data_IF_885329074024
#
_entry.id   IF_885329074024
#
_cell.length_a   1.000
_cell.length_b   1.000
_cell.length_c   1.000
_cell.angle_alpha   90.00
_cell.angle_beta   90.00
_cell.angle_gamma   90.00
#
_symmetry.space_group_name_H-M   'P 1'
#
loop_
_entity.id
_entity.type
_entity.pdbx_description
1 polymer ?
#
# COMPACT_ATOMS: atom_id res chain seq x y z
N UNK A 1 -36.94 -10.95 -38.23
CA UNK A 1 -35.86 -11.46 -37.19
C UNK A 1 -34.47 -10.68 -37.51
N UNK A 2 -34.28 -9.65 -36.75
CA UNK A 2 -33.17 -8.76 -36.25
C UNK A 2 -32.40 -8.89 -35.20
N UNK A 3 -31.41 -9.25 -34.92
CA UNK A 3 -30.67 -8.86 -33.58
C UNK A 3 -30.07 -7.56 -33.46
N UNK A 4 -30.84 -7.00 -32.11
CA UNK A 4 -29.94 -5.82 -31.43
C UNK A 4 -28.88 -6.24 -31.03
N UNK A 5 -27.50 -6.02 -31.28
CA UNK A 5 -26.29 -5.33 -30.77
C UNK A 5 -26.32 -5.16 -29.53
N UNK A 6 -26.34 -5.31 -28.53
CA UNK A 6 -26.39 -4.05 -26.99
C UNK A 6 -24.72 -3.94 -27.17
N UNK A 7 -24.22 -2.75 -27.29
CA UNK A 7 -22.75 -2.26 -27.27
C UNK A 7 -22.79 -2.06 -25.35
N UNK A 8 -22.42 -2.98 -25.00
CA UNK A 8 -21.91 -2.70 -23.38
C UNK A 8 -20.57 -1.53 -23.65
N UNK A 9 -20.56 -0.27 -23.64
CA UNK A 9 -19.49 0.44 -23.36
C UNK A 9 -18.66 0.11 -21.80
N UNK A 10 -17.54 0.29 -21.98
CA UNK A 10 -16.55 0.23 -20.49
C UNK A 10 -16.88 1.76 -19.65
N UNK A 11 -17.15 1.44 -18.93
CA UNK A 11 -16.78 2.50 -17.37
C UNK A 11 -15.43 3.30 -17.83
N UNK A 12 -15.14 4.66 -18.21
CA UNK A 12 -13.78 5.23 -17.99
C UNK A 12 -13.97 6.33 -17.14
N UNK A 13 -14.79 5.93 -15.54
CA UNK A 13 -14.35 6.14 -14.47
C UNK A 13 -13.18 6.25 -13.31
N UNK A 14 -12.72 4.87 -13.82
CA UNK A 14 -11.58 4.31 -13.02
C UNK A 14 -10.55 5.07 -13.37
N UNK A 15 -10.51 5.57 -14.55
CA UNK A 15 -8.68 6.01 -14.87
C UNK A 15 -8.66 7.44 -14.64
N UNK A 16 -9.24 8.08 -14.26
CA UNK A 16 -9.17 9.28 -13.79
C UNK A 16 -8.94 9.57 -12.27
N UNK A 17 -9.53 8.56 -11.33
CA UNK A 17 -9.18 7.95 -10.23
C UNK A 17 -7.93 7.65 -9.99
N UNK A 18 -7.35 6.82 -11.00
CA UNK A 18 -6.16 6.29 -10.75
C UNK A 18 -4.90 7.53 -11.03
N UNK A 19 -5.62 8.81 -11.69
CA UNK A 19 -4.47 9.97 -12.27
C UNK A 19 -3.98 10.65 -10.86
N UNK A 20 -5.53 10.29 -10.15
CA UNK A 20 -5.13 11.67 -8.80
C UNK A 20 -4.73 11.12 -7.70
N UNK A 21 -4.47 9.78 -7.67
CA UNK A 21 -3.62 8.77 -6.71
C UNK A 21 -2.39 8.78 -6.73
N UNK A 22 -1.56 9.13 -8.23
CA UNK A 22 -0.83 9.00 -8.83
C UNK A 22 0.12 10.52 -8.18
N UNK A 23 -0.39 11.63 -7.56
CA UNK A 23 -0.03 12.51 -7.69
C UNK A 23 0.71 12.57 -6.38
N UNK A 24 1.65 13.06 -5.90
CA UNK A 24 2.90 13.29 -5.10
C UNK A 24 2.43 13.88 -3.68
N UNK A 25 2.64 13.05 -2.65
CA UNK A 25 1.79 13.57 -1.34
C UNK A 25 2.75 14.89 -0.56
N UNK A 26 1.54 15.62 -0.09
CA UNK A 26 2.17 17.06 0.33
C UNK A 26 2.76 16.39 1.59
N UNK A 27 3.68 17.74 1.85
CA UNK A 27 4.32 17.85 3.34
C UNK A 27 3.36 17.44 4.51
N UNK A 28 1.71 18.14 4.72
CA UNK A 28 1.16 18.08 6.01
C UNK A 28 0.59 15.74 5.56
N UNK A 29 0.39 15.85 4.59
CA UNK A 29 0.26 14.47 4.19
C UNK A 29 1.20 13.35 4.65
N UNK A 30 2.52 13.65 4.14
CA UNK A 30 3.31 13.07 4.66
C UNK A 30 3.74 12.99 6.14
N UNK A 31 3.97 14.36 6.86
CA UNK A 31 4.03 14.19 8.37
C UNK A 31 2.74 13.48 9.07
N UNK A 32 1.79 13.22 8.82
CA UNK A 32 0.85 12.80 9.49
C UNK A 32 0.83 11.32 9.25
N UNK A 33 1.63 10.92 7.78
CA UNK A 33 1.77 9.23 7.58
C UNK A 33 3.04 9.01 8.95
N UNK A 34 4.07 10.07 9.07
CA UNK A 34 4.88 9.43 9.47
C UNK A 34 4.79 9.12 10.91
N UNK A 35 3.76 10.23 11.53
CA UNK A 35 3.21 10.32 12.95
C UNK A 35 2.45 8.40 12.95
N UNK A 36 1.89 8.32 11.81
CA UNK A 36 1.11 6.79 11.90
C UNK A 36 2.29 5.59 11.91
N UNK A 37 3.20 5.73 11.18
CA UNK A 37 4.15 4.66 11.45
C UNK A 37 5.23 4.60 12.23
N UNK A 38 4.61 4.57 13.32
CA UNK A 38 5.73 4.46 14.80
C UNK A 38 4.72 3.64 15.81
N UNK A 39 6.03 2.68 15.44
CA UNK A 39 5.24 1.39 15.89
C UNK A 39 6.07 0.88 17.42
N UNK A 40 5.33 -0.14 18.32
CA UNK A 40 5.63 -0.58 19.31
C UNK A 40 6.93 -1.89 19.23
N UNK A 41 7.32 -2.06 18.39
CA UNK A 41 8.12 -3.27 17.74
C UNK A 41 8.96 -2.29 17.05
N UNK A 42 10.55 -2.64 17.27
CA UNK A 42 11.86 -1.76 16.72
C UNK A 42 12.36 -2.13 15.42
N UNK A 43 12.16 -3.54 14.87
CA UNK A 43 12.11 -3.58 13.43
C UNK A 43 11.39 -3.34 12.59
N UNK A 44 10.17 -3.21 12.80
CA UNK A 44 9.25 -2.55 12.24
C UNK A 44 9.85 -1.07 11.99
N UNK A 45 10.11 -0.19 12.97
CA UNK A 45 10.32 1.13 12.50
C UNK A 45 11.52 1.52 11.91
N UNK A 46 12.61 0.47 12.10
CA UNK A 46 14.07 0.76 11.28
C UNK A 46 13.54 -0.05 9.97
N UNK A 47 12.66 -1.02 9.44
CA UNK A 47 12.30 -1.22 7.79
C UNK A 47 11.58 0.19 7.56
N UNK A 48 10.09 1.22 8.15
CA UNK A 48 9.73 1.89 7.80
C UNK A 48 10.49 2.86 7.99
N UNK A 49 11.62 3.33 8.64
CA UNK A 49 12.50 4.50 8.69
C UNK A 49 13.51 4.04 7.16
N UNK A 50 13.89 2.62 6.36
CA UNK A 50 14.62 3.11 5.58
C UNK A 50 14.24 3.01 4.41
N UNK A 51 12.48 2.94 4.52
CA UNK A 51 11.66 2.86 3.52
C UNK A 51 11.29 4.58 3.38
N UNK A 52 11.14 5.63 4.14
CA UNK A 52 10.72 6.66 4.00
C UNK A 52 12.76 7.44 3.66
N UNK A 53 13.32 6.98 4.03
CA UNK A 53 14.68 7.41 3.83
C UNK A 53 15.03 7.48 2.00
N UNK A 54 14.50 6.23 1.21
CA UNK A 54 14.18 5.99 0.39
C UNK A 54 13.00 6.67 -0.67
N UNK A 55 11.82 6.65 -0.37
CA UNK A 55 10.73 7.32 -0.76
C UNK A 55 9.88 8.16 -0.78
N UNK A 56 10.44 9.25 0.58
CA UNK A 56 9.94 10.17 0.89
C UNK A 56 9.43 11.38 0.04
N UNK A 57 10.06 11.84 -1.11
CA UNK A 57 10.27 12.74 -1.78
C UNK A 57 9.06 12.50 -3.21
N UNK A 58 8.99 11.22 -3.45
CA UNK A 58 8.69 10.70 -4.76
C UNK A 58 7.25 9.65 -4.28
N UNK A 59 6.90 9.67 -3.02
CA UNK A 59 6.08 9.22 -2.21
C UNK A 59 4.44 9.43 -2.87
N UNK A 60 3.65 9.04 -3.23
CA UNK A 60 2.30 9.34 -3.99
C UNK A 60 1.08 9.19 -3.10
N UNK A 61 0.34 10.07 -3.52
CA UNK A 61 -1.02 9.29 -2.49
C UNK A 61 -1.34 8.17 -2.42
N UNK A 62 -1.49 7.86 -3.40
CA UNK A 62 -1.89 6.00 -3.52
C UNK A 62 -1.30 5.40 -2.38
N UNK A 63 0.25 5.52 -3.17
CA UNK A 63 1.19 4.44 -1.92
C UNK A 63 0.62 5.47 -0.50
N UNK A 64 0.60 6.37 -0.47
CA UNK A 64 0.52 6.57 1.41
C UNK A 64 -1.12 5.91 1.59
N UNK A 65 -1.91 5.76 0.96
CA UNK A 65 -3.26 4.69 1.44
C UNK A 65 -2.83 3.72 1.21
N UNK A 66 -1.68 3.01 0.19
CA UNK A 66 -1.36 1.49 0.74
C UNK A 66 -0.47 1.27 1.96
N UNK A 67 0.57 2.13 2.48
CA UNK A 67 0.77 2.37 3.87
C UNK A 67 0.25 2.56 4.54
N UNK A 68 -0.79 3.21 4.60
CA UNK A 68 -2.14 3.23 6.08
C UNK A 68 -2.96 2.11 6.34
N UNK A 69 -3.16 1.24 4.91
CA UNK A 69 -3.38 0.25 5.19
C UNK A 69 -2.94 -0.77 5.76
N UNK A 70 -1.53 -0.88 5.48
CA UNK A 70 -0.77 -1.72 6.25
C UNK A 70 -0.52 -1.20 7.11
N UNK A 71 -0.76 -0.23 7.82
CA UNK A 71 -0.44 0.46 9.58
C UNK A 71 -1.87 -0.11 10.30
N UNK A 72 -3.19 -0.76 9.89
CA UNK A 72 -3.69 -1.59 10.49
C UNK A 72 -3.78 -3.01 11.17
N UNK A 73 -2.67 -3.42 10.62
CA UNK A 73 -1.96 -4.71 10.99
C UNK A 73 -1.33 -4.55 12.66
N UNK A 74 -1.84 -5.70 13.06
CA UNK A 74 -0.54 -5.83 13.99
C UNK A 74 0.64 -5.62 13.94
N UNK A 75 1.89 -5.76 14.99
CA UNK A 75 3.36 -5.42 14.83
C UNK A 75 3.34 -6.66 14.45
N UNK A 76 3.08 -7.83 14.69
CA UNK A 76 3.78 -8.89 14.29
C UNK A 76 3.48 -9.52 12.71
N UNK A 77 1.95 -9.31 12.94
CA UNK A 77 1.89 -9.71 11.42
C UNK A 77 2.45 -8.68 9.86
N UNK A 78 2.83 -7.32 10.04
CA UNK A 78 3.53 -6.82 9.92
C UNK A 78 4.73 -7.25 9.80
N UNK A 79 5.48 -7.41 10.81
CA UNK A 79 6.75 -7.80 10.20
C UNK A 79 7.01 -9.69 10.05
N UNK A 80 6.07 -10.26 9.99
CA UNK A 80 5.81 -11.81 9.41
C UNK A 80 5.33 -11.13 7.99
N UNK A 81 4.84 -9.91 7.23
CA UNK A 81 5.10 -9.39 6.09
C UNK A 81 6.01 -9.33 5.18
N UNK A 82 6.60 -8.68 6.04
CA UNK A 82 8.09 -7.95 5.69
C UNK A 82 9.13 -8.50 5.27
N UNK A 83 9.26 -9.46 6.41
CA UNK A 83 10.19 -10.32 6.53
C UNK A 83 9.81 -12.38 5.40
N UNK A 84 8.79 -11.70 4.46
CA UNK A 84 8.18 -12.87 3.80
C UNK A 84 7.91 -14.20 4.56
N UNK A 85 7.80 -14.01 5.86
CA UNK A 85 7.17 -15.52 6.60
C UNK A 85 6.16 -15.70 6.31
N UNK A 86 5.24 -14.83 5.94
CA UNK A 86 3.93 -14.97 5.65
C UNK A 86 3.54 -13.99 4.20
N UNK A 87 2.74 -14.49 3.38
CA UNK A 87 2.12 -13.74 2.27
C UNK A 87 0.63 -12.93 2.99
N UNK A 88 0.09 -12.15 2.17
CA UNK A 88 -1.33 -10.95 2.90
C UNK A 88 -2.11 -12.27 3.20
N UNK A 89 -2.40 -13.49 1.66
CA UNK A 89 -3.13 -14.73 2.33
C UNK A 89 -3.17 -15.26 3.12
N UNK A 90 -2.08 -15.10 3.71
CA UNK A 90 -1.56 -16.53 4.65
C UNK A 90 -1.74 -15.63 6.48
N UNK A 91 -2.29 -14.28 6.53
CA UNK A 91 -2.68 -13.57 8.09
C UNK A 91 -3.77 -14.27 8.56
N UNK A 92 -3.18 -14.13 10.20
CA UNK A 92 -4.04 -15.12 10.59
C UNK A 92 -5.69 -14.74 10.75
N UNK A 93 -5.74 -13.38 10.26
CA UNK A 93 -7.37 -13.02 10.84
C UNK A 93 -7.41 -12.09 9.11
N UNK A 94 -8.82 -12.60 9.02
CA UNK A 94 -9.65 -12.49 7.62
C UNK A 94 -9.80 -10.68 7.18
N UNK A 95 -9.91 -9.63 7.99
CA UNK A 95 -9.64 -8.79 8.09
C UNK A 95 -8.19 -7.91 7.50
N UNK A 96 -7.16 -8.37 8.31
CA UNK A 96 -5.90 -8.19 8.17
C UNK A 96 -5.58 -9.06 6.94
N UNK A 97 -5.90 -10.28 6.18
CA UNK A 97 -5.31 -10.27 5.03
C UNK A 97 -6.39 -9.71 3.88
N UNK A 98 -7.76 -9.17 4.31
CA UNK A 98 -8.56 -8.19 3.23
C UNK A 98 -7.31 -6.84 2.81
N UNK A 99 -6.62 -6.51 3.72
CA UNK A 99 -6.45 -4.92 4.47
C UNK A 99 -5.00 -5.04 3.23
N UNK A 100 -4.21 -6.72 3.90
CA UNK A 100 -3.17 -6.54 3.53
C UNK A 100 -2.89 -6.65 1.72
N UNK A 101 -3.91 -7.16 0.91
CA UNK A 101 -4.07 -8.22 0.07
C UNK A 101 -4.61 -7.08 -1.38
N UNK A 102 -4.63 -5.82 -1.04
CA UNK A 102 -5.50 -4.10 -1.43
C UNK A 102 -4.29 -4.05 -2.70
N UNK A 103 -4.45 -3.63 -4.05
CA UNK A 103 -3.69 -3.24 -4.76
C UNK A 103 -2.79 -2.10 -4.36
N UNK A 104 -2.73 -1.20 -3.33
CA UNK A 104 -2.33 -0.24 -2.86
C UNK A 104 -0.97 -1.02 -1.82
N UNK A 105 -1.95 -1.55 -0.87
CA UNK A 105 -1.01 -2.17 0.27
C UNK A 105 -0.01 -2.91 -0.54
N UNK A 106 -0.57 -3.58 -1.53
CA UNK A 106 1.11 -5.03 -2.25
C UNK A 106 1.43 -3.51 -2.72
N UNK A 107 1.70 -2.66 -3.88
CA UNK A 107 2.40 -1.98 -4.25
C UNK A 107 3.66 -1.52 -3.05
N UNK A 108 2.69 -1.03 -1.84
CA UNK A 108 3.99 -0.72 -0.72
C UNK A 108 4.57 -1.28 -0.11
N UNK A 109 3.87 -2.65 0.39
CA UNK A 109 4.61 -3.91 0.82
C UNK A 109 5.85 -4.37 -0.41
N UNK A 110 5.38 -4.18 -1.24
CA UNK A 110 6.89 -4.88 -2.59
C UNK A 110 8.05 -3.66 -1.93
N UNK A 111 7.87 -2.47 -1.68
CA UNK A 111 8.44 -1.68 -1.75
C UNK A 111 9.34 -1.26 -0.50
N UNK A 112 8.56 -1.58 0.53
CA UNK A 112 8.91 -1.77 2.38
C UNK A 112 9.48 -3.10 2.21
N UNK A 113 9.77 -4.30 1.91
CA UNK A 113 10.09 -5.59 1.58
C UNK A 113 11.55 -5.35 1.49
N UNK A 114 12.43 -5.35 2.00
CA UNK A 114 14.19 -5.28 1.59
C UNK A 114 14.34 -6.37 0.68
N UNK A 115 15.24 -5.62 -0.04
CA UNK A 115 15.75 -6.30 -1.31
C UNK A 115 14.54 -5.94 -2.50
N UNK A 116 13.94 -4.78 -2.74
CA UNK A 116 13.13 -4.60 -3.73
C UNK A 116 14.12 -3.64 -4.69
N UNK A 117 14.53 -3.84 -6.10
CA UNK A 117 14.90 -3.62 -6.88
C UNK A 117 14.99 -1.78 -6.54
N UNK A 118 15.53 -0.90 -6.28
CA UNK A 118 15.40 0.56 -6.73
C UNK A 118 15.18 0.87 -8.01
N UNK A 119 14.22 1.76 -8.33
CA UNK A 119 13.35 2.01 -9.25
C UNK A 119 14.64 2.77 -10.40
#
# INVERSE_FOLDING_TARGET
MSPTLTTHTPTTASALAGAAGDAPLDERGLSKLKWRCRRGLLENDLLIEQFFRRYESTLSIRQAKGMNELMELSDHDLLDLLLRRKEPGQLSDLAANTTASTPEALDVLRLLRPGAPAP
#
